data_IF_368007441095
#
_entry.id   IF_368007441095
#
_cell.length_a   1.000
_cell.length_b   1.000
_cell.length_c   1.000
_cell.angle_alpha   90.00
_cell.angle_beta   90.00
_cell.angle_gamma   90.00
#
_symmetry.space_group_name_H-M   'P 1'
#
loop_
_entity.id
_entity.type
_entity.pdbx_description
1 polymer ?
#
# COMPACT_ATOMS: atom_id res chain seq x y z
N UNK A 1 0.26 -3.45 -31.66
CA UNK A 1 -0.23 -4.72 -31.12
C UNK A 1 -0.13 -5.98 -31.95
N UNK A 2 -0.05 -7.19 -31.45
CA UNK A 2 0.21 -8.05 -32.39
C UNK A 2 -1.00 -8.71 -32.14
N UNK A 3 -2.01 -9.43 -33.23
CA UNK A 3 -3.06 -9.96 -33.23
C UNK A 3 -3.03 -11.57 -32.87
N UNK A 4 -3.56 -12.32 -32.40
CA UNK A 4 -3.70 -13.94 -31.65
C UNK A 4 -3.86 -14.41 -33.61
N UNK A 5 -2.73 -15.72 -33.87
CA UNK A 5 -2.65 -16.34 -34.62
C UNK A 5 -1.44 -15.95 -35.92
N UNK A 6 -1.32 -14.74 -35.87
CA UNK A 6 -0.01 -14.37 -36.87
C UNK A 6 1.24 -14.01 -36.08
N UNK A 7 1.62 -15.00 -35.92
CA UNK A 7 3.38 -15.07 -35.44
C UNK A 7 4.28 -15.16 -36.46
N UNK A 8 5.02 -14.39 -36.74
CA UNK A 8 5.77 -14.12 -38.05
C UNK A 8 7.23 -15.50 -37.41
N UNK A 9 7.80 -15.96 -37.38
CA UNK A 9 8.86 -17.05 -37.22
C UNK A 9 9.84 -16.56 -36.18
N UNK A 10 9.95 -15.65 -35.80
CA UNK A 10 10.93 -14.90 -34.85
C UNK A 10 9.95 -15.13 -33.32
N UNK A 11 8.92 -15.10 -33.35
CA UNK A 11 8.24 -14.75 -31.86
C UNK A 11 7.36 -15.90 -32.09
N UNK A 12 6.78 -17.32 -31.46
CA UNK A 12 5.85 -18.01 -31.37
C UNK A 12 4.92 -17.48 -30.02
N UNK A 13 3.54 -16.85 -30.13
CA UNK A 13 2.53 -17.03 -29.83
C UNK A 13 2.04 -18.14 -29.26
N UNK A 14 2.32 -18.73 -28.21
CA UNK A 14 1.57 -19.96 -27.98
C UNK A 14 2.33 -20.57 -26.29
N UNK A 15 1.45 -21.00 -25.49
CA UNK A 15 1.79 -22.09 -24.34
C UNK A 15 2.87 -22.63 -24.58
N UNK A 16 4.68 -22.58 -24.45
CA UNK A 16 5.93 -23.02 -24.57
C UNK A 16 5.47 -24.23 -22.91
N UNK A 17 4.95 -25.49 -23.33
CA UNK A 17 4.95 -26.38 -22.29
C UNK A 17 6.79 -26.59 -22.49
N UNK A 18 7.61 -26.46 -21.42
CA UNK A 18 8.80 -26.60 -21.73
C UNK A 18 9.99 -25.67 -20.49
N UNK A 19 9.77 -24.24 -20.77
CA UNK A 19 10.11 -23.32 -19.90
C UNK A 19 9.53 -23.76 -18.61
N UNK A 20 10.36 -24.39 -17.92
CA UNK A 20 10.64 -24.69 -16.50
C UNK A 20 10.78 -23.32 -15.70
N UNK A 21 9.74 -22.81 -14.86
CA UNK A 21 10.21 -21.93 -14.27
C UNK A 21 11.57 -21.71 -13.08
N UNK A 22 12.26 -21.58 -13.68
CA UNK A 22 14.26 -21.86 -12.54
C UNK A 22 13.51 -20.78 -12.24
N UNK A 23 14.14 -21.11 -10.55
CA UNK A 23 14.10 -19.63 -9.64
C UNK A 23 12.72 -18.95 -9.65
N UNK A 24 11.42 -19.24 -10.20
CA UNK A 24 10.36 -18.41 -9.58
C UNK A 24 10.82 -16.99 -10.12
N UNK A 25 11.71 -16.53 -11.62
CA UNK A 25 12.46 -15.44 -12.29
C UNK A 25 11.39 -14.30 -12.61
N UNK A 26 10.31 -14.81 -12.97
CA UNK A 26 9.01 -13.94 -13.22
C UNK A 26 7.36 -13.73 -12.35
N UNK A 27 7.66 -13.25 -11.31
CA UNK A 27 6.07 -13.15 -10.91
C UNK A 27 6.28 -11.63 -10.10
N UNK A 28 4.87 -11.14 -11.60
CA UNK A 28 4.76 -9.80 -10.10
C UNK A 28 3.24 -10.17 -9.45
N UNK A 29 3.52 -9.90 -8.31
CA UNK A 29 2.39 -10.53 -7.00
C UNK A 29 1.90 -8.59 -6.67
N UNK A 30 0.56 -8.43 -7.18
CA UNK A 30 -0.68 -7.49 -6.00
C UNK A 30 -0.25 -8.03 -4.71
N UNK A 31 -0.08 -7.07 -4.06
CA UNK A 31 -0.28 -7.21 -2.92
C UNK A 31 -1.41 -5.87 -1.78
N UNK A 32 -1.87 -5.13 -2.93
CA UNK A 32 -2.77 -3.92 -2.76
C UNK A 32 -3.79 -4.37 -1.46
N UNK A 33 -4.39 -5.54 -1.84
CA UNK A 33 -5.47 -5.38 -0.38
C UNK A 33 -4.64 -6.43 1.08
N UNK A 34 -4.00 -7.13 0.86
CA UNK A 34 -3.27 -7.38 2.29
C UNK A 34 -2.69 -6.21 2.50
N UNK A 35 -1.60 -5.04 2.02
CA UNK A 35 -0.99 -4.12 2.58
C UNK A 35 -2.08 -3.03 2.73
N UNK A 36 -3.45 -2.75 2.27
CA UNK A 36 -4.40 -2.21 2.64
C UNK A 36 -4.92 -2.57 4.11
N UNK A 37 -5.16 -4.02 4.40
CA UNK A 37 -5.56 -4.17 6.18
C UNK A 37 -4.21 -4.08 6.53
N UNK A 38 -2.64 -4.28 6.29
CA UNK A 38 -1.96 -4.10 6.73
C UNK A 38 -1.32 -2.60 7.27
N UNK A 39 -2.03 -1.66 6.92
CA UNK A 39 -2.14 0.01 7.20
C UNK A 39 -2.91 0.41 7.93
N UNK A 40 -4.34 -0.54 7.74
CA UNK A 40 -5.52 -0.34 8.89
C UNK A 40 -5.06 -0.38 10.10
N UNK A 41 -4.82 -1.58 9.81
CA UNK A 41 -4.06 -2.22 11.18
C UNK A 41 -3.31 -1.44 11.71
N UNK A 42 -1.97 -1.00 11.46
CA UNK A 42 -1.32 -0.38 11.86
C UNK A 42 -1.62 1.25 12.30
N UNK A 43 -2.30 1.30 11.47
CA UNK A 43 -2.79 3.23 11.86
C UNK A 43 -3.78 3.66 12.54
N UNK A 44 -4.99 2.28 12.95
CA UNK A 44 -5.74 2.43 13.85
C UNK A 44 -5.56 2.34 15.44
N UNK A 45 -5.40 3.37 16.38
CA UNK A 45 -5.20 2.74 17.50
C UNK A 45 -3.49 3.10 18.10
N UNK A 46 -2.96 4.38 17.10
CA UNK A 46 -1.93 4.83 16.83
C UNK A 46 -2.25 5.90 18.18
N UNK A 47 -1.70 6.04 19.25
CA UNK A 47 -1.60 7.05 20.29
C UNK A 47 -0.32 7.69 20.34
N UNK A 48 -0.09 8.84 20.53
CA UNK A 48 0.80 10.12 21.04
C UNK A 48 0.24 10.84 22.06
N UNK A 49 1.37 10.29 23.15
CA UNK A 49 1.47 11.05 24.43
C UNK A 49 2.18 12.04 24.66
N UNK A 50 1.83 13.43 24.99
CA UNK A 50 3.02 14.61 25.19
C UNK A 50 2.68 15.50 26.58
N UNK A 51 3.62 16.03 26.70
CA UNK A 51 3.72 16.58 27.81
C UNK A 51 2.24 17.81 27.83
N UNK A 52 1.85 18.57 26.44
CA UNK A 52 0.43 19.41 26.09
C UNK A 52 -0.28 18.48 25.55
N UNK A 53 -0.47 17.01 26.11
CA UNK A 53 -1.70 16.29 25.70
C UNK A 53 -1.44 15.28 25.34
N UNK A 54 -2.62 14.06 24.30
CA UNK A 54 -3.03 13.30 24.26
C UNK A 54 -3.44 13.23 22.76
N UNK A 55 -3.35 12.24 21.67
CA UNK A 55 -3.90 12.09 21.18
C UNK A 55 -3.90 10.38 20.03
N UNK A 56 -5.33 10.27 19.38
CA UNK A 56 -5.37 8.84 19.01
C UNK A 56 -6.15 8.76 18.12
N UNK A 57 -5.68 8.19 16.58
CA UNK A 57 -6.31 7.75 15.33
C UNK A 57 -7.30 7.21 15.68
N UNK A 58 -8.77 7.15 15.64
CA UNK A 58 -10.01 6.79 15.55
C UNK A 58 -10.60 5.98 14.77
N UNK A 59 -10.42 6.38 13.15
CA UNK A 59 -10.98 6.06 12.48
C UNK A 59 -10.20 6.46 11.03
N UNK A 60 -10.29 5.34 10.46
CA UNK A 60 -9.42 5.31 8.96
C UNK A 60 -10.32 5.63 7.64
N UNK A 61 -11.13 6.71 7.85
CA UNK A 61 -12.18 6.73 6.05
C UNK A 61 -11.97 6.41 4.84
N UNK A 62 -10.40 6.53 4.51
CA UNK A 62 -10.12 5.71 3.28
C UNK A 62 -8.60 5.30 2.99
N UNK A 63 -8.65 4.46 2.43
CA UNK A 63 -7.12 3.86 1.89
C UNK A 63 -6.92 3.43 0.57
N UNK A 64 -6.48 4.34 -0.45
CA UNK A 64 -6.62 4.51 -1.73
C UNK A 64 -5.16 4.20 -2.26
N UNK A 65 -5.15 3.22 -3.09
CA UNK A 65 -3.55 3.12 -3.77
C UNK A 65 -3.20 1.73 -4.25
N UNK A 66 -2.04 1.24 -4.42
CA UNK A 66 -1.75 0.09 -5.18
C UNK A 66 -0.12 -0.11 -4.30
N UNK A 67 -0.37 -1.25 -3.99
CA UNK A 67 1.12 -1.91 -3.79
C UNK A 67 1.55 -3.55 -4.59
N UNK A 68 2.68 -3.18 -4.80
CA UNK A 68 3.04 -4.91 -5.71
C UNK A 68 4.78 -5.29 -5.71
N UNK A 69 5.03 -6.53 -5.55
CA UNK A 69 6.18 -6.79 -5.27
C UNK A 69 6.36 -7.66 -6.75
N UNK A 70 7.97 -7.29 -6.95
CA UNK A 70 8.53 -7.51 -8.44
C UNK A 70 9.91 -7.99 -7.83
N UNK A 71 9.87 -9.42 -8.73
CA UNK A 71 11.33 -10.01 -8.01
C UNK A 71 12.13 -9.96 -9.72
N UNK A 72 13.36 -9.09 -9.77
CA UNK A 72 14.06 -8.91 -11.25
C UNK A 72 15.72 -9.08 -10.40
N UNK A 73 16.36 -10.17 -11.50
CA UNK A 73 17.81 -10.62 -11.44
C UNK A 73 17.89 -10.92 -9.78
N UNK A 74 17.32 -11.55 -9.37
CA UNK A 74 16.80 -11.95 -7.63
C UNK A 74 17.09 -10.83 -6.60
N UNK A 75 16.48 -9.79 -7.20
CA UNK A 75 16.32 -8.47 -6.52
C UNK A 75 14.94 -8.63 -6.21
N UNK A 76 14.18 -8.51 -4.75
CA UNK A 76 12.74 -8.20 -4.31
C UNK A 76 12.69 -6.31 -4.46
N UNK A 77 11.86 -6.09 -5.56
CA UNK A 77 11.41 -4.47 -5.82
C UNK A 77 10.38 -4.46 -5.10
N UNK A 78 10.38 -3.24 -4.30
CA UNK A 78 8.44 -3.18 -3.53
C UNK A 78 8.30 -1.99 -4.30
N UNK A 79 6.81 -2.03 -4.61
CA UNK A 79 6.52 -0.30 -5.18
C UNK A 79 4.93 -0.06 -4.34
N UNK A 80 4.93 0.91 -3.62
CA UNK A 80 3.49 0.90 -3.28
C UNK A 80 3.71 2.93 -3.22
N UNK A 81 2.17 2.74 -3.62
CA UNK A 81 1.43 4.23 -3.67
C UNK A 81 0.21 4.18 -2.81
N UNK A 82 0.15 5.18 -1.48
CA UNK A 82 -1.05 5.18 -0.76
C UNK A 82 -1.27 7.23 -0.94
N UNK A 83 -2.92 6.74 -0.72
CA UNK A 83 -3.36 7.83 -0.31
C UNK A 83 -4.06 7.68 1.37
N UNK A 84 -3.66 7.72 2.16
CA UNK A 84 -4.64 7.33 3.45
C UNK A 84 -5.44 8.85 3.97
N UNK A 85 -6.42 8.70 4.57
CA UNK A 85 -7.31 9.80 4.97
C UNK A 85 -7.70 8.99 6.37
N UNK A 86 -7.39 9.35 7.59
CA UNK A 86 -7.80 9.12 8.82
C UNK A 86 -8.39 10.70 9.53
N UNK A 87 -9.42 10.04 10.70
CA UNK A 87 -9.67 11.20 12.08
C UNK A 87 -9.07 10.51 12.82
N UNK A 88 -8.46 11.51 13.69
CA UNK A 88 -8.21 11.23 14.87
C UNK A 88 -8.97 12.49 15.92
N UNK A 89 -8.59 12.19 17.22
CA UNK A 89 -9.48 12.63 18.61
C UNK A 89 -8.09 13.12 19.23
N UNK A 90 -7.98 14.54 20.09
CA UNK A 90 -7.25 14.82 21.32
C UNK A 90 -7.51 15.72 22.26
N UNK A 91 -6.58 15.11 23.77
CA UNK A 91 -7.28 16.13 24.83
C UNK A 91 -5.98 16.67 24.82
N UNK A 92 -6.13 18.28 25.53
CA UNK A 92 -4.94 19.06 25.40
C UNK A 92 -5.36 18.55 27.14
N UNK A 93 -3.99 18.63 27.35
CA UNK A 93 -3.44 19.11 29.05
C UNK A 93 -4.09 20.41 29.36
N UNK A 94 -3.88 21.20 28.51
CA UNK A 94 -3.47 22.84 28.86
C UNK A 94 -5.01 23.34 28.54
N UNK A 95 -6.16 23.33 29.30
CA UNK A 95 -7.58 23.82 28.75
C UNK A 95 -7.40 25.75 29.15
N UNK A 96 -6.95 26.23 28.34
CA UNK A 96 -6.42 27.90 28.28
C UNK A 96 -7.94 28.34 27.46
N UNK A 97 -9.25 28.51 28.25
CA UNK A 97 -10.12 28.82 26.93
C UNK A 97 -10.14 30.24 27.41
N UNK A 98 -9.00 31.04 27.03
CA UNK A 98 -9.75 32.48 25.89
C UNK A 98 -10.57 32.38 25.31
N UNK A 99 -11.41 32.53 25.26
CA UNK A 99 -12.53 32.84 24.93
C UNK A 99 -12.60 34.30 24.87
N UNK A 100 -12.27 35.23 24.42
CA UNK A 100 -12.42 36.77 24.20
C UNK A 100 -12.76 36.60 22.20
N UNK A 101 -14.32 36.60 22.68
CA UNK A 101 -15.03 37.52 21.36
C UNK A 101 -15.08 39.43 21.59
N UNK A 102 -14.24 39.77 21.14
CA UNK A 102 -14.44 40.76 21.01
C UNK A 102 -15.87 40.98 19.76
#
# INVERSE_FOLDING_TARGET
MAKWGEGDQRWTVGKRAGVTNVNNCCWWRDVTSWSQDAVNILLLGIRVEGEEGSCEITDISNIDGEASINNRKGKLIYFYKWVVKASWTGESSVCTLNIITE
#
